data_IF_374678506304
#
_entry.id   IF_374678506304
#
_cell.length_a   1.000
_cell.length_b   1.000
_cell.length_c   1.000
_cell.angle_alpha   90.00
_cell.angle_beta   90.00
_cell.angle_gamma   90.00
#
_symmetry.space_group_name_H-M   'P 1'
#
loop_
_entity.id
_entity.type
_entity.pdbx_description
1 polymer ?
#
# COMPACT_ATOMS: atom_id res chain seq x y z
N UNK A 1 43.06 -50.72 21.47
CA UNK A 1 42.27 -51.73 21.03
C UNK A 1 40.88 -51.00 20.01
N UNK A 2 41.29 -51.55 18.82
CA UNK A 2 40.21 -50.52 17.74
C UNK A 2 39.07 -51.42 17.70
N UNK A 3 38.03 -50.99 17.66
CA UNK A 3 36.53 -51.32 17.11
C UNK A 3 35.94 -50.31 16.16
N UNK A 4 36.47 -51.28 14.68
CA UNK A 4 35.81 -50.46 13.73
C UNK A 4 34.22 -50.89 13.60
N UNK A 5 33.03 -49.81 13.09
CA UNK A 5 32.16 -50.31 12.89
C UNK A 5 31.95 -49.21 11.43
N UNK A 6 31.26 -50.27 10.52
CA UNK A 6 31.20 -50.57 9.12
C UNK A 6 29.97 -49.58 8.91
N UNK A 7 29.49 -48.76 8.16
CA UNK A 7 28.44 -48.45 7.54
C UNK A 7 27.93 -49.01 6.03
N UNK A 8 27.11 -49.67 6.23
CA UNK A 8 26.42 -50.22 5.15
C UNK A 8 25.76 -49.43 4.19
N UNK A 9 25.87 -48.96 3.17
CA UNK A 9 25.36 -48.60 2.08
C UNK A 9 24.14 -49.19 1.17
N UNK A 10 22.74 -48.86 1.50
CA UNK A 10 21.85 -49.65 0.79
C UNK A 10 21.42 -48.81 -0.40
N UNK A 11 21.63 -49.21 -1.62
CA UNK A 11 21.25 -48.64 -3.14
C UNK A 11 19.51 -49.17 -3.55
N UNK A 12 18.70 -48.11 -3.19
CA UNK A 12 17.89 -48.67 -4.07
C UNK A 12 17.54 -48.47 -5.64
N UNK A 13 16.74 -49.38 -6.11
CA UNK A 13 17.17 -49.52 -7.59
C UNK A 13 15.33 -49.11 -7.59
N UNK A 14 15.15 -47.74 -8.09
CA UNK A 14 13.63 -47.83 -8.72
C UNK A 14 13.81 -48.20 -10.01
N UNK A 15 12.74 -48.86 -10.53
CA UNK A 15 12.56 -49.32 -11.82
C UNK A 15 11.44 -48.50 -12.28
N UNK A 16 11.78 -47.83 -13.38
CA UNK A 16 10.95 -47.22 -14.23
C UNK A 16 10.44 -47.92 -15.32
N UNK A 17 8.55 -48.15 -15.14
CA UNK A 17 7.71 -48.76 -15.67
C UNK A 17 6.78 -47.23 -16.74
N UNK A 18 6.62 -47.92 -17.90
CA UNK A 18 6.05 -47.25 -18.73
C UNK A 18 4.69 -47.52 -18.92
N UNK A 19 3.43 -46.66 -18.53
CA UNK A 19 2.16 -46.62 -19.00
C UNK A 19 1.77 -45.74 -19.37
N UNK A 20 1.38 -46.36 -21.32
CA UNK A 20 0.90 -45.42 -21.97
C UNK A 20 -0.73 -45.53 -21.79
N UNK A 21 -1.02 -44.09 -21.38
CA UNK A 21 -2.43 -43.28 -21.39
C UNK A 21 -2.80 -42.56 -22.26
N UNK A 22 -4.08 -42.86 -23.16
CA UNK A 22 -4.41 -42.19 -24.37
C UNK A 22 -4.72 -41.16 -23.92
N UNK A 23 -4.96 -40.13 -25.42
CA UNK A 23 -5.46 -39.26 -25.77
C UNK A 23 -6.33 -39.15 -25.41
N UNK A 24 -7.61 -38.02 -24.74
CA UNK A 24 -8.79 -37.75 -25.00
C UNK A 24 -8.90 -35.77 -24.99
N UNK A 25 -9.02 -35.18 -26.08
CA UNK A 25 -9.30 -34.04 -26.11
C UNK A 25 -10.61 -33.79 -25.37
N UNK A 26 -11.01 -32.64 -24.75
CA UNK A 26 -12.42 -32.09 -24.15
C UNK A 26 -13.02 -31.43 -25.60
N UNK A 27 -14.07 -31.58 -25.89
CA UNK A 27 -14.84 -31.18 -27.20
C UNK A 27 -14.89 -29.93 -26.90
N UNK A 28 -14.68 -28.90 -28.01
CA UNK A 28 -15.08 -27.39 -28.29
C UNK A 28 -16.63 -27.51 -27.66
N UNK A 29 -16.60 -25.70 -27.05
CA UNK A 29 -17.99 -25.27 -26.68
C UNK A 29 -18.78 -24.35 -28.11
N UNK A 30 -19.67 -24.75 -28.70
CA UNK A 30 -20.13 -23.55 -29.68
C UNK A 30 -20.26 -22.30 -29.56
N UNK A 31 -19.51 -21.49 -30.65
CA UNK A 31 -19.18 -20.12 -30.92
C UNK A 31 -20.96 -19.56 -31.26
N UNK A 32 -21.27 -18.27 -30.71
CA UNK A 32 -22.37 -18.06 -31.25
C UNK A 32 -22.20 -17.30 -32.73
N UNK A 33 -23.37 -17.52 -33.62
CA UNK A 33 -23.37 -16.76 -34.84
C UNK A 33 -23.50 -15.45 -35.10
N UNK A 34 -22.46 -14.74 -36.00
CA UNK A 34 -22.71 -13.42 -36.07
C UNK A 34 -24.19 -13.64 -37.37
N UNK A 35 -24.56 -12.55 -37.03
CA UNK A 35 -25.79 -12.10 -38.15
C UNK A 35 -24.67 -11.71 -39.74
N UNK A 36 -25.38 -12.44 -40.99
CA UNK A 36 -25.31 -11.22 -42.20
C UNK A 36 -25.30 -9.86 -42.42
N UNK A 37 -24.92 -9.72 -42.93
CA UNK A 37 -25.00 -8.17 -43.70
C UNK A 37 -25.69 -7.89 -45.01
N UNK A 38 -26.50 -7.67 -44.78
CA UNK A 38 -27.38 -7.23 -46.22
C UNK A 38 -26.87 -6.03 -46.81
N UNK A 39 -26.53 -5.68 -48.03
CA UNK A 39 -26.06 -5.06 -48.67
C UNK A 39 -27.11 -4.54 -49.96
N UNK A 40 -27.54 -2.78 -49.95
CA UNK A 40 -28.27 -2.82 -51.16
C UNK A 40 -27.87 -0.85 -51.02
N UNK A 41 -28.06 -0.04 -51.99
CA UNK A 41 -26.90 0.41 -52.71
C UNK A 41 -27.10 2.11 -52.54
N UNK A 42 -25.83 2.71 -52.75
CA UNK A 42 -25.49 3.99 -53.61
C UNK A 42 -26.84 4.80 -54.17
N UNK A 43 -27.17 5.94 -53.86
CA UNK A 43 -28.09 6.74 -54.47
C UNK A 43 -27.25 8.46 -54.46
N UNK A 44 -26.26 8.62 -55.56
CA UNK A 44 -25.96 10.24 -55.49
C UNK A 44 -27.29 11.43 -55.43
N UNK A 45 -26.38 12.03 -54.86
CA UNK A 45 -27.36 13.73 -55.52
C UNK A 45 -26.46 14.71 -55.08
N UNK A 46 -25.47 15.58 -55.83
CA UNK A 46 -24.75 16.49 -55.74
C UNK A 46 -25.82 17.94 -56.05
N UNK A 47 -25.46 18.99 -55.00
CA UNK A 47 -25.88 20.19 -55.31
C UNK A 47 -24.98 21.23 -54.75
N UNK A 48 -24.28 21.99 -55.51
CA UNK A 48 -23.44 22.87 -55.29
C UNK A 48 -24.26 24.16 -55.21
N UNK A 49 -24.31 25.41 -53.93
CA UNK A 49 -24.48 26.54 -54.22
C UNK A 49 -23.19 27.40 -53.10
N UNK A 50 -22.65 28.05 -53.92
CA UNK A 50 -21.56 29.32 -53.31
C UNK A 50 -21.96 29.90 -52.15
N UNK A 51 -20.80 30.24 -51.63
CA UNK A 51 -20.00 31.48 -51.19
C UNK A 51 -20.95 32.44 -50.58
N UNK A 52 -20.40 33.13 -49.01
CA UNK A 52 -20.61 33.99 -48.70
C UNK A 52 -19.26 34.12 -47.40
N UNK A 53 -18.44 35.13 -48.00
CA UNK A 53 -17.22 35.32 -46.67
C UNK A 53 -17.53 36.16 -45.82
N UNK A 54 -17.46 35.99 -44.53
CA UNK A 54 -16.73 36.83 -43.59
C UNK A 54 -16.79 36.44 -42.48
N UNK A 55 -15.24 37.12 -42.19
CA UNK A 55 -13.79 36.87 -41.45
C UNK A 55 -14.62 37.24 -40.20
N UNK A 56 -14.83 35.81 -39.23
CA UNK A 56 -14.49 35.97 -37.63
C UNK A 56 -13.25 35.80 -37.35
N UNK A 57 -12.49 35.92 -36.36
CA UNK A 57 -11.11 35.27 -36.13
C UNK A 57 -11.47 34.49 -34.99
N UNK A 58 -11.80 33.89 -34.96
CA UNK A 58 -12.41 32.57 -33.46
C UNK A 58 -10.65 32.24 -33.02
N UNK A 59 -10.45 32.78 -31.58
CA UNK A 59 -9.39 32.60 -31.06
C UNK A 59 -9.41 30.59 -31.05
N UNK A 60 -8.59 30.03 -31.91
CA UNK A 60 -8.46 28.53 -31.54
C UNK A 60 -7.85 28.08 -30.26
N UNK A 61 -9.02 28.03 -29.70
CA UNK A 61 -8.87 27.09 -28.11
C UNK A 61 -8.39 25.84 -28.95
N UNK A 62 -6.54 25.27 -29.17
CA UNK A 62 -5.90 24.05 -28.86
C UNK A 62 -6.89 23.32 -27.76
N UNK A 63 -8.06 22.51 -28.40
CA UNK A 63 -8.56 21.02 -27.55
C UNK A 63 -7.10 20.60 -27.62
N UNK A 64 -6.21 20.15 -26.67
CA UNK A 64 -5.04 19.06 -26.95
C UNK A 64 -5.98 18.00 -27.14
N UNK A 65 -5.78 17.27 -28.24
CA UNK A 65 -6.44 15.62 -28.64
C UNK A 65 -6.46 14.96 -27.48
N UNK A 66 -7.56 14.50 -26.95
CA UNK A 66 -7.44 13.50 -25.55
C UNK A 66 -6.75 12.34 -25.99
N UNK A 67 -5.95 11.73 -25.26
CA UNK A 67 -5.38 10.73 -25.47
C UNK A 67 -5.94 9.68 -26.01
N UNK A 68 -5.99 9.02 -26.97
CA UNK A 68 -6.82 7.41 -26.94
C UNK A 68 -5.33 6.41 -27.12
N UNK A 69 -6.02 5.26 -26.69
CA UNK A 69 -5.17 4.26 -27.23
C UNK A 69 -5.27 3.22 -25.73
N UNK A 70 -4.09 3.34 -25.47
CA UNK A 70 -4.22 1.77 -24.16
C UNK A 70 -2.96 3.13 -23.07
N UNK A 71 -3.51 2.14 -21.41
CA UNK A 71 -3.20 2.61 -20.51
C UNK A 71 -3.30 1.84 -19.85
N UNK A 72 -1.49 1.18 -19.38
CA UNK A 72 -1.44 -0.17 -18.21
C UNK A 72 -0.96 0.73 -17.09
N UNK A 73 -1.68 0.69 -16.03
CA UNK A 73 -2.18 0.65 -14.85
C UNK A 73 -1.25 -0.49 -13.89
N UNK A 74 -0.18 -0.36 -13.12
CA UNK A 74 0.23 -1.13 -12.45
C UNK A 74 0.05 -1.57 -11.06
N UNK A 75 -0.83 -1.89 -10.61
CA UNK A 75 -0.66 -1.90 -8.83
C UNK A 75 -0.78 -3.28 -8.32
N UNK A 76 -0.88 -3.15 -6.91
CA UNK A 76 -1.52 -4.08 -6.33
C UNK A 76 -2.72 -4.32 -5.15
N UNK A 77 -3.36 -3.02 -5.52
CA UNK A 77 -4.62 -2.79 -4.83
C UNK A 77 -5.90 -4.04 -5.20
N UNK A 78 -6.18 -5.03 -5.08
CA UNK A 78 -6.77 -6.17 -5.62
C UNK A 78 -7.98 -6.72 -4.74
N UNK A 79 -8.43 -6.20 -3.59
CA UNK A 79 -9.19 -6.75 -3.09
C UNK A 79 -9.98 -5.47 -1.94
N UNK A 80 -11.34 -5.53 -1.40
CA UNK A 80 -11.54 -4.68 -0.31
C UNK A 80 -12.28 -3.38 -1.29
N UNK A 81 -11.75 -2.57 -0.08
CA UNK A 81 -11.97 -0.97 0.23
C UNK A 81 -10.60 -0.25 -1.42
N UNK A 82 -9.72 -1.17 -1.23
CA UNK A 82 -8.66 -1.10 -2.42
C UNK A 82 -8.96 -1.18 -3.88
N UNK A 83 -9.49 -2.23 -4.21
CA UNK A 83 -9.79 -2.52 -5.31
C UNK A 83 -11.26 -1.53 -5.84
N UNK A 84 -12.01 -1.26 -5.05
CA UNK A 84 -13.33 -0.15 -5.10
C UNK A 84 -12.47 1.13 -5.22
N UNK A 85 -11.44 1.51 -4.80
CA UNK A 85 -10.72 3.05 -4.41
C UNK A 85 -9.89 3.45 -6.35
N UNK A 86 -9.19 1.89 -6.47
CA UNK A 86 -8.45 2.11 -7.96
C UNK A 86 -9.84 2.14 -9.04
N UNK A 87 -10.91 1.45 -8.65
CA UNK A 87 -11.67 1.37 -9.72
C UNK A 87 -12.73 2.79 -9.67
N UNK A 88 -12.54 3.57 -9.12
CA UNK A 88 -12.94 5.40 -8.43
C UNK A 88 -11.83 5.96 -9.02
N UNK A 89 -10.74 5.79 -9.55
CA UNK A 89 -9.89 6.36 -10.00
C UNK A 89 -10.04 6.53 -11.81
N UNK A 90 -9.94 4.67 -12.00
CA UNK A 90 -10.41 4.61 -13.40
C UNK A 90 -11.86 5.33 -14.04
N UNK A 91 -13.07 5.60 -13.18
CA UNK A 91 -13.87 5.94 -13.33
C UNK A 91 -13.80 7.51 -13.35
N UNK A 92 -13.07 8.05 -12.68
CA UNK A 92 -12.64 9.50 -13.15
C UNK A 92 -11.52 9.66 -14.04
N UNK A 93 -10.66 9.31 -14.59
CA UNK A 93 -9.83 9.04 -15.40
C UNK A 93 -10.69 9.11 -17.07
N UNK A 94 -11.75 8.46 -16.93
CA UNK A 94 -12.81 7.76 -18.23
C UNK A 94 -13.50 9.00 -18.12
N UNK A 95 -13.99 9.51 -17.24
CA UNK A 95 -14.91 10.89 -17.17
C UNK A 95 -13.99 11.72 -18.26
N UNK A 96 -12.68 11.83 -18.03
CA UNK A 96 -11.86 12.75 -18.90
C UNK A 96 -11.62 12.46 -19.91
N UNK A 97 -10.98 11.41 -20.60
CA UNK A 97 -10.53 10.79 -21.55
C UNK A 97 -11.28 9.30 -21.87
N UNK A 98 -12.57 9.36 -22.03
CA UNK A 98 -13.30 7.92 -22.72
C UNK A 98 -13.08 7.08 -23.11
N UNK A 99 -11.50 7.60 -24.46
CA UNK A 99 -11.28 6.81 -25.70
C UNK A 99 -9.53 6.20 -24.86
N UNK A 100 -9.86 6.30 -23.98
CA UNK A 100 -7.95 5.36 -23.16
C UNK A 100 -8.95 4.42 -23.22
N UNK A 101 -8.14 3.05 -23.58
CA UNK A 101 -8.47 2.10 -22.95
C UNK A 101 -7.49 1.48 -21.78
N UNK A 102 -8.33 0.98 -20.95
CA UNK A 102 -7.02 0.95 -19.26
C UNK A 102 -6.69 -0.45 -18.84
N UNK A 103 -5.70 -0.70 -19.27
CA UNK A 103 -5.58 -2.17 -18.99
C UNK A 103 -4.92 -2.19 -17.28
N UNK A 104 -5.68 -2.77 -16.24
CA UNK A 104 -5.79 -3.23 -15.18
C UNK A 104 -4.61 -4.09 -14.76
N UNK A 105 -3.43 -4.03 -14.38
CA UNK A 105 -2.04 -4.90 -14.21
C UNK A 105 -2.02 -5.08 -13.30
N UNK A 106 -3.10 -5.88 -12.54
CA UNK A 106 -2.68 -6.07 -10.53
C UNK A 106 -2.15 -7.39 -10.55
N UNK A 107 -1.24 -7.30 -9.63
CA UNK A 107 -0.83 -8.34 -8.53
C UNK A 107 -1.45 -9.02 -7.33
N UNK A 108 -1.56 -9.90 -7.24
CA UNK A 108 -2.34 -9.73 -5.99
C UNK A 108 -1.25 -10.67 -4.89
N UNK A 109 -1.20 -9.47 -3.46
CA UNK A 109 -0.57 -10.65 -2.43
C UNK A 109 1.03 -10.28 -1.87
N UNK A 110 0.88 -10.29 -0.48
CA UNK A 110 2.18 -10.39 -0.05
C UNK A 110 1.90 -8.58 0.06
N UNK A 111 1.27 -7.51 0.27
CA UNK A 111 1.38 -6.19 0.71
C UNK A 111 2.19 -5.33 -0.51
N UNK A 112 2.25 -6.18 -1.52
CA UNK A 112 2.80 -5.88 -2.55
C UNK A 112 4.01 -6.43 -3.00
N UNK A 113 4.44 -7.11 -2.22
CA UNK A 113 5.77 -8.26 -2.55
C UNK A 113 5.68 -9.09 -3.65
N UNK A 114 4.87 -9.37 -4.20
CA UNK A 114 5.05 -9.93 -4.96
C UNK A 114 4.67 -9.13 -6.39
N UNK A 115 3.82 -8.22 -6.16
CA UNK A 115 4.05 -6.99 -7.54
C UNK A 115 5.73 -6.63 -7.57
N UNK A 116 6.05 -6.29 -6.51
CA UNK A 116 7.39 -5.61 -6.87
C UNK A 116 8.38 -6.65 -7.13
N UNK A 117 8.48 -7.85 -6.90
CA UNK A 117 9.08 -8.88 -7.66
C UNK A 117 8.72 -9.23 -9.18
N UNK A 118 7.32 -9.01 -9.43
CA UNK A 118 7.03 -8.90 -10.72
C UNK A 118 7.30 -7.35 -11.88
N UNK A 119 7.29 -6.66 -10.99
CA UNK A 119 7.43 -5.25 -11.55
C UNK A 119 8.94 -4.99 -11.81
N UNK A 120 9.80 -5.19 -10.67
CA UNK A 120 11.44 -5.28 -11.22
C UNK A 120 12.05 -6.17 -12.30
N UNK A 121 11.39 -7.21 -12.37
CA UNK A 121 11.64 -8.09 -13.81
C UNK A 121 11.37 -7.64 -14.43
N UNK A 122 10.08 -7.09 -15.17
CA UNK A 122 9.16 -6.06 -16.42
C UNK A 122 10.64 -5.29 -16.43
N UNK A 123 10.89 -4.17 -15.32
CA UNK A 123 11.47 -3.22 -15.51
C UNK A 123 13.33 -2.96 -15.92
N UNK A 124 13.72 -4.02 -15.69
CA UNK A 124 14.89 -5.06 -15.66
C UNK A 124 14.89 -5.49 -17.25
N UNK A 125 13.72 -6.04 -17.76
CA UNK A 125 13.89 -6.57 -19.17
C UNK A 125 13.32 -5.90 -20.15
N UNK A 126 13.15 -4.44 -19.93
CA UNK A 126 12.84 -3.02 -20.60
C UNK A 126 11.42 -3.75 -20.98
N UNK A 127 10.61 -3.64 -20.12
CA UNK A 127 9.19 -4.02 -20.75
C UNK A 127 8.69 -3.33 -19.21
N UNK A 128 8.46 -2.03 -19.55
CA UNK A 128 7.46 -1.35 -17.83
C UNK A 128 6.14 -1.32 -18.20
N UNK A 129 5.73 -1.24 -17.65
CA UNK A 129 3.76 -0.89 -17.21
C UNK A 129 3.99 0.59 -17.90
N UNK A 130 3.37 1.93 -18.32
CA UNK A 130 2.75 2.92 -18.54
C UNK A 130 3.46 3.76 -16.82
N UNK A 131 2.75 3.02 -15.88
CA UNK A 131 2.50 4.09 -14.91
C UNK A 131 2.70 3.00 -13.75
N UNK A 132 3.13 2.84 -12.70
CA UNK A 132 2.92 2.01 -11.32
C UNK A 132 2.37 2.61 -10.39
N UNK A 133 2.21 1.95 -9.70
CA UNK A 133 2.17 2.11 -7.53
C UNK A 133 2.95 2.23 -7.01
N UNK A 134 3.20 3.19 -6.25
CA UNK A 134 4.69 3.60 -5.35
C UNK A 134 4.39 4.19 -4.14
N UNK A 135 5.29 4.51 -3.12
CA UNK A 135 5.55 5.09 -2.08
C UNK A 135 6.79 5.63 -1.81
N UNK A 136 6.90 6.98 -1.58
CA UNK A 136 7.65 7.95 -1.46
C UNK A 136 8.80 7.46 -0.48
N UNK A 137 10.05 7.97 -0.93
CA UNK A 137 11.31 8.05 -0.01
C UNK A 137 12.25 7.12 -0.62
N UNK A 138 12.71 5.99 0.17
CA UNK A 138 13.49 5.47 -0.23
C UNK A 138 13.32 3.89 -0.85
N UNK A 139 12.24 3.70 -0.99
CA UNK A 139 11.31 2.77 -2.02
C UNK A 139 11.46 3.70 -3.42
N UNK A 140 11.02 4.94 -3.56
CA UNK A 140 11.23 5.58 -4.45
C UNK A 140 12.09 5.30 -5.44
N UNK A 141 13.12 6.17 -4.60
CA UNK A 141 14.40 6.70 -5.17
C UNK A 141 15.32 4.95 -5.10
N UNK A 142 15.59 4.37 -4.27
CA UNK A 142 16.26 2.94 -4.47
C UNK A 142 15.45 1.74 -5.26
N UNK A 143 14.53 2.09 -5.98
CA UNK A 143 13.90 0.86 -6.82
C UNK A 143 13.73 1.49 -8.04
N UNK A 144 13.91 3.02 -8.60
CA UNK A 144 12.90 3.19 -9.73
C UNK A 144 13.59 4.73 -10.40
N UNK A 145 13.96 5.61 -9.37
CA UNK A 145 14.61 6.76 -9.32
C UNK A 145 16.29 6.00 -9.78
N UNK A 146 17.29 5.92 -8.80
CA UNK A 146 18.40 5.47 -8.96
C UNK A 146 18.88 4.29 -10.37
N UNK A 147 18.43 3.56 -10.39
CA UNK A 147 18.46 2.58 -11.62
C UNK A 147 17.75 3.28 -13.17
N UNK A 148 17.07 4.31 -12.91
CA UNK A 148 16.96 5.43 -13.96
C UNK A 148 15.66 4.63 -14.70
N UNK A 149 14.32 3.86 -13.91
CA UNK A 149 13.59 3.45 -14.55
C UNK A 149 12.41 4.68 -14.89
N UNK A 150 12.25 5.63 -13.79
CA UNK A 150 11.56 6.90 -13.49
C UNK A 150 11.71 7.71 -14.16
N UNK A 151 10.55 8.23 -14.47
CA UNK A 151 10.91 9.72 -15.26
C UNK A 151 10.25 10.76 -14.10
N UNK A 152 10.74 11.74 -14.58
CA UNK A 152 10.74 13.33 -13.34
C UNK A 152 9.61 13.60 -14.27
N UNK A 153 8.81 14.30 -13.15
CA UNK A 153 7.18 14.61 -13.46
C UNK A 153 7.06 16.15 -12.90
N UNK A 154 8.52 16.99 -12.36
CA UNK A 154 8.58 18.25 -11.51
C UNK A 154 7.51 19.30 -12.36
N UNK A 155 7.76 18.89 -14.07
CA UNK A 155 7.09 19.74 -14.86
C UNK A 155 5.87 19.96 -14.76
N UNK A 156 5.15 18.87 -14.38
CA UNK A 156 3.53 18.76 -14.34
C UNK A 156 3.07 19.41 -13.38
N UNK A 157 3.85 19.57 -11.79
CA UNK A 157 3.61 20.07 -10.48
C UNK A 157 4.08 21.72 -10.94
N UNK A 158 5.05 21.85 -12.07
CA UNK A 158 4.84 23.36 -12.19
C UNK A 158 4.11 23.85 -12.89
N UNK A 159 3.44 23.21 -14.05
CA UNK A 159 2.42 23.62 -14.75
C UNK A 159 0.93 23.34 -14.21
N UNK A 160 0.63 22.78 -13.54
CA UNK A 160 -0.64 22.37 -12.55
C UNK A 160 -0.45 23.52 -11.62
N UNK A 161 0.47 23.64 -11.09
CA UNK A 161 0.81 24.47 -9.93
C UNK A 161 0.07 23.72 -8.35
N UNK A 162 0.71 22.62 -8.64
CA UNK A 162 0.38 21.52 -7.63
C UNK A 162 1.41 21.80 -5.71
N UNK A 163 2.42 22.33 -6.21
CA UNK A 163 3.32 22.90 -4.90
C UNK A 163 2.91 23.19 -3.97
N UNK A 164 1.86 24.62 -4.18
CA UNK A 164 1.19 25.11 -3.08
C UNK A 164 0.19 24.70 -2.92
N UNK A 165 -0.51 23.42 -3.09
CA UNK A 165 -1.77 22.98 -2.66
C UNK A 165 -1.72 21.15 -1.92
N UNK A 166 -0.17 21.14 -2.12
CA UNK A 166 0.27 19.56 -1.17
C UNK A 166 0.76 20.01 -0.05
N UNK A 167 0.81 19.24 1.34
CA UNK A 167 1.94 19.19 2.58
C UNK A 167 3.47 18.61 1.74
N UNK A 168 3.75 20.00 2.51
CA UNK A 168 5.63 20.53 2.37
C UNK A 168 6.21 19.31 2.86
N UNK A 169 5.81 18.85 3.56
CA UNK A 169 6.80 16.86 3.99
C UNK A 169 6.58 16.13 2.92
N UNK A 170 5.21 15.83 2.44
CA UNK A 170 4.82 14.71 1.05
C UNK A 170 5.93 14.97 -0.10
N UNK A 171 6.21 16.74 -0.15
CA UNK A 171 6.45 16.52 -1.15
C UNK A 171 8.17 16.70 -1.04
N UNK A 172 8.78 17.39 0.21
CA UNK A 172 10.08 16.90 0.24
C UNK A 172 9.97 15.42 0.19
N UNK A 173 9.39 14.53 0.67
CA UNK A 173 9.81 13.31 0.83
C UNK A 173 9.71 12.27 -1.12
N UNK A 174 9.02 13.15 -1.78
CA UNK A 174 9.13 12.79 -3.43
C UNK A 174 10.06 13.50 -4.46
N UNK A 175 11.07 14.34 -3.53
CA UNK A 175 11.36 15.03 -4.01
C UNK A 175 13.07 14.57 -4.28
N UNK A 176 13.36 13.87 -5.24
CA UNK A 176 15.28 13.29 -5.19
C UNK A 176 16.20 14.05 -4.84
N UNK A 177 17.64 14.06 -4.47
CA UNK A 177 18.63 14.52 -3.92
C UNK A 177 18.86 15.55 -5.80
N UNK A 178 18.55 15.24 -6.73
CA UNK A 178 18.72 15.70 -8.12
C UNK A 178 17.87 17.40 -8.56
N UNK A 179 16.95 17.57 -7.07
CA UNK A 179 15.39 18.58 -7.07
C UNK A 179 14.34 17.58 -7.58
N UNK A 180 14.76 16.92 -8.67
CA UNK A 180 13.32 16.44 -9.34
C UNK A 180 12.13 15.57 -8.39
N UNK A 181 11.19 15.92 -8.86
CA UNK A 181 9.82 14.75 -8.34
C UNK A 181 9.15 13.71 -9.44
N UNK A 182 9.21 12.57 -8.63
CA UNK A 182 8.93 11.48 -9.45
C UNK A 182 8.17 10.63 -9.48
N UNK A 183 7.36 11.15 -8.65
CA UNK A 183 5.81 10.79 -8.22
C UNK A 183 4.67 11.43 -7.74
N UNK A 184 3.62 11.21 -8.25
CA UNK A 184 2.28 11.90 -8.37
C UNK A 184 1.58 10.87 -6.94
N UNK A 185 1.49 11.46 -5.80
CA UNK A 185 0.76 11.23 -4.81
C UNK A 185 -0.78 10.82 -4.90
N UNK A 186 -1.74 10.21 -4.15
CA UNK A 186 -3.28 10.21 -4.25
C UNK A 186 -3.80 10.39 -3.26
N UNK A 187 -2.92 10.04 -2.29
CA UNK A 187 -3.41 9.74 -0.57
C UNK A 187 -2.15 9.57 0.07
N UNK A 188 -2.43 10.05 1.76
CA UNK A 188 -1.79 9.99 2.21
C UNK A 188 -2.65 9.28 3.71
N UNK A 189 -1.66 8.28 4.34
CA UNK A 189 -1.96 6.91 4.79
C UNK A 189 -1.21 7.42 6.33
N UNK A 190 -2.09 6.95 7.04
CA UNK A 190 -1.70 6.63 9.03
C UNK A 190 -1.32 5.54 9.01
N UNK A 191 -0.08 4.85 9.82
CA UNK A 191 0.50 3.94 9.56
C UNK A 191 0.13 3.41 11.04
N UNK A 192 -0.14 4.48 12.18
CA UNK A 192 -0.17 4.00 13.48
C UNK A 192 -1.81 4.01 14.03
N UNK A 193 -2.40 3.30 13.50
CA UNK A 193 -4.35 3.16 13.65
C UNK A 193 -4.09 1.77 14.79
N UNK A 194 -4.47 1.91 16.06
CA UNK A 194 -5.47 0.91 16.42
C UNK A 194 -6.73 0.60 16.30
N UNK A 195 -7.20 -0.22 15.59
CA UNK A 195 -8.65 -0.59 15.05
C UNK A 195 -9.21 -1.42 16.40
N UNK A 196 -10.65 -0.71 16.91
CA UNK A 196 -11.35 -2.00 17.30
C UNK A 196 -12.61 -1.97 17.78
N UNK A 197 -13.03 -3.02 17.96
CA UNK A 197 -14.49 -4.05 17.46
C UNK A 197 -15.78 -3.43 19.07
N UNK A 198 -15.66 -2.43 18.84
CA UNK A 198 -16.62 -1.82 20.05
C UNK A 198 -17.71 -2.34 20.78
N UNK A 199 -18.43 -3.30 20.10
CA UNK A 199 -19.43 -4.33 20.68
C UNK A 199 -18.81 -5.28 21.43
N UNK A 200 -17.73 -5.67 20.98
CA UNK A 200 -16.76 -7.19 21.74
C UNK A 200 -16.27 -6.23 22.77
N UNK A 201 -15.48 -5.26 22.94
CA UNK A 201 -15.10 -4.20 23.97
C UNK A 201 -16.33 -4.26 25.23
N UNK A 202 -17.42 -3.97 24.98
CA UNK A 202 -18.57 -3.37 25.58
C UNK A 202 -19.24 -4.57 25.79
N UNK A 203 -19.02 -6.05 25.63
CA UNK A 203 -19.63 -6.92 26.29
C UNK A 203 -18.81 -7.50 27.28
N UNK A 204 -17.24 -6.77 27.18
CA UNK A 204 -16.43 -7.34 28.54
C UNK A 204 -16.10 -6.52 29.04
N UNK A 205 -17.40 -5.32 29.32
CA UNK A 205 -17.07 -4.51 30.48
C UNK A 205 -15.79 -3.45 29.88
N UNK A 206 -15.05 -3.40 28.85
CA UNK A 206 -13.96 -2.45 28.35
C UNK A 206 -14.25 -1.80 27.37
N UNK A 207 -13.69 -0.47 27.81
CA UNK A 207 -14.07 1.17 27.27
C UNK A 207 -12.74 1.85 26.79
N UNK A 208 -12.76 2.22 25.87
CA UNK A 208 -11.30 3.20 25.29
C UNK A 208 -11.47 4.64 25.31
N UNK A 209 -10.72 5.11 26.41
CA UNK A 209 -10.76 6.50 26.51
C UNK A 209 -10.34 7.64 25.33
N UNK A 210 -9.68 8.20 25.94
CA UNK A 210 -8.83 9.43 24.60
C UNK A 210 -7.82 9.20 24.31
N UNK A 211 -7.29 8.27 24.95
CA UNK A 211 -5.54 7.78 25.00
C UNK A 211 -5.73 6.10 25.30
N UNK A 212 -4.46 5.64 25.04
CA UNK A 212 -3.98 4.01 25.40
C UNK A 212 -3.08 3.92 25.50
N UNK A 213 -2.66 3.97 26.75
CA UNK A 213 -0.99 3.21 26.92
C UNK A 213 -0.67 1.64 26.91
N UNK A 214 0.18 1.87 26.55
CA UNK A 214 0.78 -0.08 26.77
C UNK A 214 0.21 -0.95 27.66
N UNK A 215 0.62 -0.20 29.03
CA UNK A 215 -0.24 -0.94 30.26
C UNK A 215 -1.67 -1.37 30.48
N UNK A 216 -2.43 -0.06 29.99
CA UNK A 216 -3.92 -0.05 29.29
C UNK A 216 -4.72 -1.30 28.61
N UNK A 217 -3.96 -0.91 27.39
CA UNK A 217 -4.30 -2.27 26.48
C UNK A 217 -3.44 -3.74 26.73
N UNK A 218 -2.37 -4.02 27.74
CA UNK A 218 -1.90 -5.30 28.23
C UNK A 218 -3.32 -5.72 28.93
N UNK A 219 -3.88 -4.62 29.99
CA UNK A 219 -4.50 -5.63 31.22
C UNK A 219 -6.20 -5.85 30.48
N UNK A 220 -6.06 -4.74 29.01
CA UNK A 220 -7.53 -5.24 28.38
C UNK A 220 -7.25 -6.54 27.95
N UNK A 221 -5.64 -6.52 27.43
CA UNK A 221 -5.46 -7.97 26.39
C UNK A 221 -5.42 -9.51 27.36
N UNK A 222 -5.53 -8.95 28.82
CA UNK A 222 -5.46 -10.09 29.75
C UNK A 222 -7.40 -10.46 30.00
N UNK A 223 -7.86 -9.17 29.97
CA UNK A 223 -9.34 -9.56 30.16
C UNK A 223 -10.22 -10.76 28.92
N UNK A 224 -9.70 -9.82 27.96
CA UNK A 224 -9.98 -11.39 26.94
C UNK A 224 -9.31 -12.03 26.95
N UNK A 225 -8.26 -12.54 27.04
CA UNK A 225 -7.72 -13.30 27.24
C UNK A 225 -8.03 -14.45 28.12
N UNK A 226 -8.47 -14.26 29.28
CA UNK A 226 -9.06 -15.34 30.38
C UNK A 226 -10.66 -15.72 29.74
N UNK A 227 -11.63 -14.57 28.82
CA UNK A 227 -12.82 -14.98 27.78
C UNK A 227 -11.95 -16.17 27.11
N UNK A 228 -11.17 -16.50 26.67
CA UNK A 228 -10.58 -17.03 25.35
C UNK A 228 -10.91 -16.20 23.86
N UNK A 229 -10.26 -15.22 24.28
CA UNK A 229 -10.66 -13.93 23.12
C UNK A 229 -9.15 -13.71 22.38
N UNK A 230 -8.74 -13.85 22.00
CA UNK A 230 -7.43 -13.35 21.16
C UNK A 230 -8.09 -11.02 21.32
N UNK A 231 -6.53 -10.68 21.87
CA UNK A 231 -6.81 -9.48 21.77
C UNK A 231 -6.83 -8.72 20.50
N UNK A 232 -5.59 -9.58 19.48
CA UNK A 232 -4.97 -8.94 18.90
C UNK A 232 -5.25 -9.68 17.27
N UNK A 233 -5.94 -9.09 16.27
CA UNK A 233 -5.86 -10.05 14.67
C UNK A 233 -5.14 -9.32 14.23
N UNK A 234 -4.25 -10.45 13.72
CA UNK A 234 -3.04 -10.24 13.18
C UNK A 234 -3.16 -11.15 12.06
N UNK A 235 -2.37 -10.79 10.71
CA UNK A 235 -2.87 -11.73 9.44
C UNK A 235 -1.12 -11.34 8.73
N UNK A 236 -0.52 -12.23 9.12
CA UNK A 236 1.05 -12.53 8.84
C UNK A 236 1.62 -13.44 7.78
N UNK A 237 0.46 -13.65 6.53
CA UNK A 237 0.99 -14.43 5.70
C UNK A 237 2.00 -14.06 5.19
N UNK A 238 2.78 -12.67 5.23
CA UNK A 238 3.72 -12.32 4.70
C UNK A 238 4.29 -11.24 5.91
N UNK A 239 4.42 -11.80 6.66
CA UNK A 239 5.00 -11.25 8.40
C UNK A 239 4.86 -9.69 8.30
N UNK A 240 4.71 -8.63 7.43
CA UNK A 240 4.55 -7.70 7.44
C UNK A 240 3.55 -6.79 8.42
N UNK A 241 2.41 -7.22 8.52
CA UNK A 241 1.55 -6.78 9.15
C UNK A 241 2.08 -7.18 11.21
N UNK A 242 2.60 -8.05 11.02
CA UNK A 242 3.56 -8.33 12.59
C UNK A 242 4.65 -7.08 12.78
N UNK A 243 5.55 -6.74 11.70
CA UNK A 243 6.33 -5.82 11.18
C UNK A 243 5.99 -4.57 11.41
N UNK A 244 4.70 -4.42 11.26
CA UNK A 244 4.15 -2.80 11.55
C UNK A 244 4.00 -2.63 12.76
N UNK A 245 3.20 -3.73 13.64
CA UNK A 245 3.15 -3.91 15.28
C UNK A 245 4.95 -3.24 15.72
N UNK A 246 5.84 -3.76 15.71
CA UNK A 246 7.40 -3.52 15.73
C UNK A 246 7.31 -2.03 15.73
N UNK A 247 7.40 -1.89 14.52
CA UNK A 247 7.33 0.08 13.83
C UNK A 247 6.36 0.54 14.55
N UNK A 248 4.90 0.51 15.44
CA UNK A 248 4.55 1.22 16.14
C UNK A 248 4.91 1.42 17.42
N UNK A 249 6.33 0.18 17.91
CA UNK A 249 6.50 -0.24 19.24
C UNK A 249 7.86 0.58 19.27
N UNK A 250 8.37 0.82 18.07
CA UNK A 250 9.79 1.92 17.80
C UNK A 250 9.13 3.52 17.91
N UNK A 251 8.32 3.59 17.57
CA UNK A 251 8.15 4.85 17.45
C UNK A 251 7.05 5.35 18.94
N UNK A 252 6.76 4.33 19.46
CA UNK A 252 5.97 4.64 20.83
C UNK A 252 7.58 4.93 21.55
N UNK A 253 8.08 3.90 21.58
CA UNK A 253 9.50 4.33 22.62
C UNK A 253 10.39 5.18 22.19
N UNK A 254 10.81 5.79 21.28
CA UNK A 254 11.65 6.51 20.75
C UNK A 254 10.98 8.40 20.48
N UNK A 255 10.07 8.17 20.22
CA UNK A 255 9.23 9.46 20.08
C UNK A 255 10.26 10.15 18.79
N UNK A 256 10.35 11.53 19.02
CA UNK A 256 10.90 12.50 18.67
C UNK A 256 12.36 11.95 18.05
N UNK A 257 12.95 10.89 18.59
CA UNK A 257 14.13 10.23 18.49
C UNK A 257 14.15 8.80 17.01
N UNK A 258 12.91 8.71 16.80
CA UNK A 258 12.85 7.60 15.76
C UNK A 258 13.55 7.70 14.25
N UNK A 259 13.58 9.34 14.34
CA UNK A 259 14.00 9.15 12.78
C UNK A 259 15.50 9.02 13.09
N UNK A 260 16.16 9.17 14.43
CA UNK A 260 17.86 8.99 14.53
C UNK A 260 17.98 7.69 13.84
N UNK A 261 17.19 6.49 13.79
CA UNK A 261 17.57 5.19 13.82
C UNK A 261 18.25 5.41 11.98
N UNK A 262 17.70 6.33 10.96
CA UNK A 262 17.96 6.40 9.73
C UNK A 262 19.34 7.71 9.37
N UNK A 263 19.45 8.40 10.11
CA UNK A 263 20.45 9.25 10.40
C UNK A 263 21.71 9.00 10.67
N UNK A 264 21.64 7.78 11.89
CA UNK A 264 22.62 7.10 12.50
C UNK A 264 22.67 7.64 13.79
N UNK A 265 21.71 8.51 14.51
CA UNK A 265 22.19 8.75 15.74
C UNK A 265 21.66 8.37 17.30
N UNK A 266 20.31 7.69 16.58
CA UNK A 266 20.43 6.21 17.36
C UNK A 266 20.50 4.90 16.80
N UNK A 267 21.16 4.28 17.84
CA UNK A 267 21.70 3.18 17.30
C UNK A 267 20.55 2.18 17.49
N UNK A 268 19.96 0.99 16.82
CA UNK A 268 19.05 -0.31 16.86
C UNK A 268 19.78 -1.19 18.23
N UNK A 269 20.68 -0.96 19.05
CA UNK A 269 20.75 -1.75 20.24
C UNK A 269 21.61 -0.41 21.27
N UNK A 270 19.99 0.61 21.44
CA UNK A 270 19.41 1.80 22.28
C UNK A 270 18.82 0.85 23.40
N UNK A 271 18.90 0.92 24.32
CA UNK A 271 18.34 0.45 25.19
C UNK A 271 15.94 0.80 24.65
N UNK A 272 15.79 1.74 24.57
CA UNK A 272 14.38 2.10 23.92
C UNK A 272 14.29 0.89 22.79
N UNK A 273 15.35 0.99 21.99
CA UNK A 273 14.85 -0.13 21.02
C UNK A 273 14.38 -1.30 21.45
N UNK A 274 15.54 -2.00 22.67
CA UNK A 274 15.27 -3.23 23.01
C UNK A 274 13.93 -3.51 24.07
N UNK A 275 13.68 -2.02 25.04
CA UNK A 275 12.06 -2.16 25.00
C UNK A 275 11.15 -2.17 24.12
N UNK A 276 11.01 -1.53 22.79
CA UNK A 276 10.16 -1.84 21.79
C UNK A 276 9.76 -2.85 21.55
N UNK A 277 11.06 -3.39 21.49
CA UNK A 277 10.96 -4.94 20.80
C UNK A 277 10.30 -6.52 21.96
N UNK A 278 10.67 -5.91 23.21
CA UNK A 278 10.00 -6.83 24.50
C UNK A 278 8.90 -6.28 24.62
N UNK A 279 8.09 -4.75 24.06
CA UNK A 279 6.66 -4.96 24.22
C UNK A 279 6.27 -5.56 22.85
N UNK A 280 6.31 -5.10 21.58
CA UNK A 280 6.02 -6.03 20.43
C UNK A 280 6.33 -7.33 20.95
N UNK A 281 6.87 -8.57 21.78
CA UNK A 281 6.83 -9.41 22.02
C UNK A 281 5.94 -10.08 23.23
N UNK A 282 5.46 -8.81 23.89
CA UNK A 282 4.68 -8.89 24.65
C UNK A 282 3.16 -8.95 24.40
N UNK A 283 2.83 -8.37 22.99
CA UNK A 283 1.48 -8.01 22.23
C UNK A 283 1.16 -9.09 21.72
N UNK A 284 2.55 -10.00 20.96
CA UNK A 284 2.32 -11.01 20.23
C UNK A 284 1.84 -12.51 20.70
N UNK A 285 1.97 -12.33 22.38
CA UNK A 285 1.10 -13.45 23.49
C UNK A 285 -0.43 -13.03 23.14
N UNK A 286 -1.01 -12.13 22.88
CA UNK A 286 -2.50 -12.13 22.77
C UNK A 286 -3.17 -12.21 21.34
N UNK A 287 -2.45 -12.78 20.25
CA UNK A 287 -2.86 -12.25 19.23
C UNK A 287 -3.69 -13.88 18.37
N UNK A 288 -4.18 -13.55 17.31
CA UNK A 288 -4.88 -15.01 17.02
C UNK A 288 -3.67 -16.07 16.70
N UNK A 289 -4.45 -17.54 16.28
CA UNK A 289 -3.55 -18.51 16.45
C UNK A 289 -2.96 -18.72 15.06
N UNK A 290 -4.53 -18.63 14.23
CA UNK A 290 -4.16 -18.67 12.90
C UNK A 290 -3.60 -17.87 11.86
N UNK A 291 -3.04 -16.66 12.85
CA UNK A 291 -2.30 -15.37 12.38
C UNK A 291 -1.44 -15.51 11.25
N UNK A 292 -0.43 -16.55 11.26
CA UNK A 292 0.46 -16.79 9.62
C UNK A 292 -0.18 -17.28 8.53
N UNK A 293 -1.77 -18.16 8.39
CA UNK A 293 -2.04 -18.28 7.19
C UNK A 293 -3.04 -17.43 7.01
N UNK A 294 -3.40 -15.99 7.60
CA UNK A 294 -4.11 -15.09 7.19
C UNK A 294 -3.52 -13.99 6.31
N UNK A 295 -4.12 -13.38 5.78
CA UNK A 295 -3.79 -12.04 5.13
C UNK A 295 -4.16 -10.84 6.01
N UNK A 296 -3.74 -9.27 5.24
CA UNK A 296 -4.44 -8.54 6.61
C UNK A 296 -6.10 -8.16 6.61
N UNK A 297 -5.99 -8.40 5.53
CA UNK A 297 -7.78 -8.18 5.33
C UNK A 297 -8.73 -9.22 5.32
N UNK A 298 -8.07 -10.75 5.79
CA UNK A 298 -8.63 -11.28 6.88
C UNK A 298 -8.74 -11.68 7.73
N UNK A 299 -7.79 -10.64 8.35
CA UNK A 299 -7.53 -10.43 10.36
C UNK A 299 -8.62 -8.96 9.89
N UNK A 300 -8.34 -7.92 9.29
CA UNK A 300 -9.64 -7.35 9.47
C UNK A 300 -10.87 -7.86 9.38
N UNK A 301 -11.42 -9.12 8.36
CA UNK A 301 -12.65 -9.38 8.93
C UNK A 301 -13.08 -10.24 9.74
N UNK A 302 -11.77 -10.44 10.40
CA UNK A 302 -12.16 -11.45 11.63
C UNK A 302 -11.98 -10.69 12.72
N UNK A 303 -11.64 -9.34 12.65
CA UNK A 303 -12.14 -8.18 13.74
C UNK A 303 -13.37 -7.55 13.64
N UNK A 304 -14.31 -7.23 12.44
CA UNK A 304 -15.58 -7.53 11.92
C UNK A 304 -16.28 -8.21 12.67
N UNK A 305 -16.18 -9.81 12.11
CA UNK A 305 -16.98 -10.96 12.84
C UNK A 305 -16.71 -10.73 14.86
N UNK A 306 -16.16 -10.23 15.51
CA UNK A 306 -15.78 -10.70 16.50
C UNK A 306 -14.79 -11.67 17.14
N UNK A 307 -13.75 -11.82 16.25
CA UNK A 307 -13.23 -13.41 16.54
C UNK A 307 -11.48 -12.69 16.81
N UNK A 308 -11.67 -11.64 17.23
CA UNK A 308 -10.90 -10.60 18.10
C UNK A 308 -10.77 -8.84 18.29
N UNK A 309 -10.46 -8.38 19.35
CA UNK A 309 -10.96 -7.00 19.44
C UNK A 309 -10.77 -5.88 19.23
N UNK A 310 -9.40 -5.98 18.88
CA UNK A 310 -8.16 -4.98 18.20
C UNK A 310 -7.55 -5.37 16.78
N UNK A 311 -6.99 -4.73 16.24
CA UNK A 311 -5.89 -5.06 15.30
C UNK A 311 -5.27 -3.62 14.78
N UNK A 312 -3.90 -3.39 14.75
CA UNK A 312 -3.09 -2.96 14.19
C UNK A 312 -2.71 -2.84 12.66
N UNK A 313 -3.36 -1.64 11.94
CA UNK A 313 -3.09 -1.48 10.65
C UNK A 313 -3.36 -0.48 10.33
N UNK A 314 -2.45 0.40 9.13
CA UNK A 314 -2.88 1.72 8.47
C UNK A 314 -4.36 1.78 8.12
N UNK A 315 -4.55 3.38 8.29
CA UNK A 315 -5.86 3.73 7.20
C UNK A 315 -6.41 2.57 6.28
N UNK A 316 -5.85 2.03 5.58
CA UNK A 316 -6.70 1.21 4.31
C UNK A 316 -7.85 0.04 5.24
N UNK A 317 -7.74 -0.47 6.29
CA UNK A 317 -8.13 -1.07 7.22
C UNK A 317 -9.57 -0.59 7.31
N UNK A 318 -9.53 0.65 6.65
CA UNK A 318 -10.86 1.63 7.22
C UNK A 318 -11.87 1.34 6.02
N UNK A 319 -11.40 0.49 4.32
CA UNK A 319 -11.87 0.63 3.34
C UNK A 319 -12.70 -1.07 3.89
N UNK A 320 -12.07 -1.81 4.55
CA UNK A 320 -13.04 -3.40 4.76
C UNK A 320 -14.13 -2.88 5.75
N UNK A 321 -14.17 -2.30 6.36
CA UNK A 321 -15.06 -2.27 7.82
C UNK A 321 -16.66 -1.38 6.84
N UNK A 322 -15.68 -0.27 5.85
CA UNK A 322 -16.88 0.26 5.35
C UNK A 322 -17.85 -0.34 4.04
N UNK A 323 -17.14 -1.94 3.41
CA UNK A 323 -17.47 -3.00 2.46
C UNK A 323 -18.20 -3.59 3.44
N UNK A 324 -18.04 -3.69 4.35
CA UNK A 324 -19.01 -4.43 5.58
C UNK A 324 -19.59 -3.94 6.08
N UNK A 325 -20.38 -2.54 5.40
CA UNK A 325 -21.94 -1.76 6.17
C UNK A 325 -21.60 -1.07 7.71
N UNK A 326 -20.30 -1.26 7.99
CA UNK A 326 -20.02 -0.77 9.71
C UNK A 326 -19.89 0.44 9.49
N UNK A 327 -20.14 1.38 10.52
CA UNK A 327 -19.75 2.84 10.70
C UNK A 327 -18.98 3.34 12.07
N UNK A 328 -18.38 4.23 11.56
CA UNK A 328 -17.78 5.26 12.19
C UNK A 328 -18.79 5.20 13.76
N UNK A 329 -17.50 4.99 14.63
CA UNK A 329 -17.89 5.02 16.18
C UNK A 329 -19.17 4.34 16.74
N UNK A 330 -19.82 3.68 15.66
CA UNK A 330 -21.29 3.04 16.27
C UNK A 330 -20.59 1.45 16.63
N UNK A 331 -20.38 0.68 15.34
CA UNK A 331 -19.78 -0.31 15.11
C UNK A 331 -18.33 -0.96 15.42
N UNK A 332 -17.60 -0.18 14.80
CA UNK A 332 -16.38 0.10 14.99
C UNK A 332 -15.55 1.27 15.47
N UNK A 333 -14.20 0.84 16.19
CA UNK A 333 -13.47 2.70 16.62
C UNK A 333 -12.17 2.43 16.45
N UNK A 334 -11.47 3.87 16.59
CA UNK A 334 -10.04 3.93 16.06
C UNK A 334 -9.76 4.73 17.22
N UNK A 335 -7.94 4.50 17.60
CA UNK A 335 -7.25 5.40 18.58
C UNK A 335 -5.85 5.24 17.99
N UNK A 336 -5.30 6.02 18.40
CA UNK A 336 -3.25 6.35 18.23
C UNK A 336 -2.95 4.51 18.69
N UNK A 337 -2.06 3.83 18.16
CA UNK A 337 -1.07 2.92 18.75
C UNK A 337 -0.87 3.37 19.75
N UNK A 338 -0.73 2.57 21.25
CA UNK A 338 -0.15 2.88 22.40
C UNK A 338 0.61 3.50 22.39
N UNK A 339 0.65 5.35 22.89
CA UNK A 339 2.09 5.20 23.41
C UNK A 339 2.54 6.81 21.99
N UNK A 340 1.35 6.34 20.09
CA UNK A 340 1.86 7.37 19.85
C UNK A 340 0.66 8.32 19.38
N UNK A 341 0.36 9.00 20.02
CA UNK A 341 -0.53 10.11 20.01
C UNK A 341 -0.04 11.35 19.74
N UNK A 342 0.64 11.80 19.73
CA UNK A 342 1.61 12.95 19.36
C UNK A 342 2.36 12.78 17.62
N UNK A 343 2.40 11.40 17.01
CA UNK A 343 3.11 11.41 15.64
C UNK A 343 2.22 10.37 14.69
N UNK A 344 2.70 10.73 13.70
CA UNK A 344 2.08 10.48 12.61
C UNK A 344 2.92 9.94 11.27
N UNK A 345 2.83 8.28 11.83
CA UNK A 345 3.44 7.45 11.07
C UNK A 345 2.88 7.56 9.43
N UNK A 346 3.89 7.91 8.43
CA UNK A 346 3.60 8.90 7.35
C UNK A 346 3.91 7.63 6.02
N UNK A 347 2.41 6.82 5.40
CA UNK A 347 2.61 6.14 4.33
C UNK A 347 2.20 6.77 3.40
N UNK A 348 2.10 6.98 2.21
CA UNK A 348 1.58 7.87 1.01
C UNK A 348 1.44 7.23 -0.17
N UNK A 349 0.62 7.07 -0.88
CA UNK A 349 0.38 5.91 -2.11
C UNK A 349 0.24 7.13 -3.46
N UNK A 350 0.94 6.69 -4.36
CA UNK A 350 0.71 7.61 -5.88
C UNK A 350 1.64 6.44 -6.64
N UNK A 351 1.61 7.12 -7.87
CA UNK A 351 2.14 7.24 -9.12
C UNK A 351 3.35 7.21 -9.44
N UNK A 352 4.24 6.15 -10.04
CA UNK A 352 5.42 6.86 -10.66
C UNK A 352 5.04 6.39 -12.43
N UNK A 353 5.80 7.49 -13.36
CA UNK A 353 5.60 7.38 -14.42
C UNK A 353 6.68 6.82 -15.05
N UNK A 354 6.85 5.77 -15.97
CA UNK A 354 7.76 5.01 -16.61
C UNK A 354 8.69 5.79 -17.54
N UNK A 355 10.24 5.99 -17.52
CA UNK A 355 11.00 6.68 -18.40
C UNK A 355 10.55 6.24 -19.82
N UNK A 356 10.49 4.93 -20.34
CA UNK A 356 10.31 4.68 -21.57
C UNK A 356 8.84 3.80 -21.53
N UNK A 357 7.72 4.76 -20.70
CA UNK A 357 6.58 4.50 -21.17
C UNK A 357 5.81 4.14 -22.54
N UNK A 358 5.56 3.51 -22.65
CA UNK A 358 5.12 2.64 -24.14
C UNK A 358 3.42 3.64 -24.56
N UNK A 359 3.08 4.18 -23.51
CA UNK A 359 2.04 5.25 -23.88
C UNK A 359 2.17 6.51 -23.05
N UNK A 360 3.00 7.19 -23.55
CA UNK A 360 3.59 8.10 -22.71
C UNK A 360 2.47 9.50 -22.37
N UNK A 361 1.65 10.01 -23.63
CA UNK A 361 0.74 10.61 -23.43
C UNK A 361 -0.83 10.15 -22.68
N UNK A 362 -0.89 8.96 -22.37
CA UNK A 362 -2.02 8.57 -22.03
C UNK A 362 -1.69 8.11 -20.15
N UNK A 363 -0.19 8.29 -19.97
CA UNK A 363 0.07 8.12 -18.62
C UNK A 363 0.78 9.33 -18.21
N UNK A 364 0.96 10.21 -18.71
CA UNK A 364 1.30 12.09 -18.28
C UNK A 364 -0.46 12.14 -17.82
N UNK A 365 -1.77 11.83 -19.05
CA UNK A 365 -3.00 12.10 -18.18
C UNK A 365 -3.04 11.51 -17.03
N UNK A 366 -3.04 10.19 -17.26
CA UNK A 366 -3.40 9.44 -15.99
C UNK A 366 -2.84 10.30 -14.67
N UNK A 367 -1.80 10.42 -14.85
CA UNK A 367 -0.81 11.41 -13.58
C UNK A 367 -1.53 12.70 -13.14
N UNK A 368 -1.65 13.78 -14.72
CA UNK A 368 -3.06 14.42 -14.15
C UNK A 368 -4.06 14.10 -13.46
N UNK A 369 -4.96 13.18 -13.42
CA UNK A 369 -6.20 12.62 -13.07
C UNK A 369 -6.33 12.29 -11.93
N UNK A 370 -5.04 11.38 -11.53
CA UNK A 370 -4.61 11.05 -10.49
C UNK A 370 -4.88 12.15 -9.21
N UNK A 371 -4.05 13.69 -9.60
CA UNK A 371 -3.85 14.68 -8.80
C UNK A 371 -5.10 15.47 -8.99
N UNK A 372 -5.76 15.23 -9.55
CA UNK A 372 -7.01 16.42 -9.78
C UNK A 372 -8.31 16.06 -8.29
N UNK A 373 -8.58 17.05 -8.10
CA UNK A 373 -9.80 16.99 -6.71
C UNK A 373 -10.78 16.04 -7.23
N UNK A 374 -11.31 15.45 -8.05
CA UNK A 374 -12.41 14.55 -8.22
C UNK A 374 -11.88 13.68 -8.15
N UNK A 375 -10.60 12.85 -8.39
CA UNK A 375 -10.12 12.09 -8.17
C UNK A 375 -9.64 11.29 -6.62
N UNK A 376 -8.82 12.61 -6.03
CA UNK A 376 -8.69 12.68 -4.62
C UNK A 376 -9.54 12.37 -3.86
N UNK A 377 -11.02 13.29 -4.06
CA UNK A 377 -12.29 12.93 -3.06
C UNK A 377 -12.90 11.58 -3.67
N UNK A 378 -12.62 10.96 -4.69
CA UNK A 378 -13.60 9.81 -4.71
C UNK A 378 -12.97 8.87 -4.13
N UNK A 379 -11.73 8.78 -4.18
CA UNK A 379 -10.04 7.36 -3.79
C UNK A 379 -10.26 7.24 -2.28
N UNK A 380 -10.16 8.72 -1.85
CA UNK A 380 -9.34 8.30 -0.34
C UNK A 380 -10.63 8.37 0.60
N UNK A 381 -11.95 8.83 0.37
CA UNK A 381 -12.62 7.80 1.22
C UNK A 381 -13.28 6.58 1.40
N UNK A 382 -13.06 5.97 0.31
CA UNK A 382 -13.11 4.39 -0.42
C UNK A 382 -11.74 3.79 0.44
N UNK A 383 -10.80 4.35 0.21
CA UNK A 383 -9.19 3.40 0.46
C UNK A 383 -9.17 4.02 1.90
N UNK A 384 -9.58 4.92 2.47
CA UNK A 384 -9.23 5.18 4.66
C UNK A 384 -8.01 6.59 4.37
N UNK A 385 -7.84 6.56 3.72
CA UNK A 385 -6.81 7.93 2.81
C UNK A 385 -6.90 9.19 3.20
N UNK A 386 -6.56 10.19 3.34
CA UNK A 386 -6.28 11.75 3.13
C UNK A 386 -5.84 11.98 2.22
N UNK A 387 -6.58 12.81 1.24
CA UNK A 387 -6.40 13.73 0.43
C UNK A 387 -4.60 13.86 0.57
N UNK A 388 -3.64 13.79 -0.61
CA UNK A 388 -2.31 14.28 -0.49
C UNK A 388 -2.60 15.92 -1.17
N UNK A 389 -3.79 16.51 -1.45
CA UNK A 389 -4.08 17.95 -1.57
C UNK A 389 -4.81 18.67 -0.18
N UNK A 390 -4.10 19.88 -0.32
CA UNK A 390 -4.71 20.65 1.12
C UNK A 390 -6.18 21.18 0.96
N UNK A 391 -6.49 21.57 -0.24
CA UNK A 391 -7.55 22.11 -0.89
C UNK A 391 -9.15 20.94 -1.23
N UNK A 392 -8.60 19.59 -0.62
CA UNK A 392 -9.47 18.90 -0.56
C UNK A 392 -11.04 19.16 0.11
N UNK A 393 -12.34 18.90 -0.38
CA UNK A 393 -13.51 19.03 0.56
C UNK A 393 -13.94 18.12 1.81
N UNK A 394 -13.50 18.80 3.29
CA UNK A 394 -13.71 18.06 4.43
C UNK A 394 -14.51 17.08 4.44
N UNK A 395 -16.14 18.04 4.15
CA UNK A 395 -17.18 17.41 3.95
C UNK A 395 -17.81 16.22 3.30
N UNK A 396 -16.85 15.92 2.43
CA UNK A 396 -16.92 14.69 1.64
C UNK A 396 -16.04 13.30 2.22
N UNK A 397 -16.08 13.67 3.35
CA UNK A 397 -14.69 12.71 4.25
C UNK A 397 -15.54 12.42 5.61
N UNK A 398 -15.40 10.66 6.31
CA UNK A 398 -15.93 10.90 6.82
C UNK A 398 -15.48 11.31 8.23
N UNK A 399 -15.67 10.76 10.02
CA UNK A 399 -15.26 11.20 10.82
C UNK A 399 -13.92 10.82 10.87
N UNK A 400 -13.60 9.71 11.06
CA UNK A 400 -12.31 9.06 10.97
C UNK A 400 -11.37 9.63 9.88
N UNK A 401 -11.50 10.32 8.79
CA UNK A 401 -11.06 11.08 7.99
C UNK A 401 -10.67 12.09 8.62
N UNK A 402 -11.29 13.32 8.76
CA UNK A 402 -11.23 14.30 9.48
C UNK A 402 -10.41 14.10 10.80
N UNK A 403 -10.88 13.13 11.25
CA UNK A 403 -9.34 12.96 12.64
C UNK A 403 -8.25 12.65 11.97
N UNK A 404 -8.06 12.06 11.27
CA UNK A 404 -6.56 11.88 10.79
C UNK A 404 -5.84 12.91 9.88
N UNK A 405 -6.73 13.82 9.19
CA UNK A 405 -6.01 14.95 8.47
C UNK A 405 -5.62 16.13 10.08
N UNK A 406 -6.97 16.11 10.71
CA UNK A 406 -6.35 17.35 12.36
C UNK A 406 -5.29 16.70 12.99
N UNK A 407 -5.23 15.40 12.85
CA UNK A 407 -3.92 14.54 13.44
C UNK A 407 -2.63 14.71 12.28
N UNK A 408 -2.49 14.65 11.11
CA UNK A 408 -1.38 15.07 10.26
C UNK A 408 -1.05 16.55 10.24
N UNK A 409 -2.47 17.25 10.51
CA UNK A 409 -1.59 18.70 10.84
C UNK A 409 -1.22 19.40 11.87
N UNK A 410 -1.20 18.62 12.95
CA UNK A 410 -0.88 18.94 14.68
C UNK A 410 0.49 18.04 14.91
N UNK A 411 0.54 16.81 14.60
CA UNK A 411 1.44 15.61 14.91
C UNK A 411 2.76 16.04 14.48
N UNK A 412 3.97 15.31 15.19
CA UNK A 412 4.84 15.21 14.30
C UNK A 412 4.83 13.79 13.39
N UNK A 413 4.93 13.95 12.07
CA UNK A 413 5.24 13.37 11.01
C UNK A 413 6.58 12.67 11.04
N UNK A 414 5.87 11.59 10.96
CA UNK A 414 7.37 10.36 10.71
C UNK A 414 7.64 9.39 9.71
N UNK A 415 9.05 9.27 9.17
CA UNK A 415 8.41 8.19 7.88
C UNK A 415 8.61 6.89 8.61
N UNK A 416 7.54 5.94 7.26
CA UNK A 416 7.12 4.60 7.38
C UNK A 416 8.35 3.86 7.55
N UNK A 417 8.75 2.63 8.26
CA UNK A 417 9.20 1.60 7.74
C UNK A 417 8.17 0.79 6.33
N UNK A 418 7.17 0.68 7.19
CA UNK A 418 6.28 -0.39 5.92
C UNK A 418 6.10 0.20 4.79
N UNK A 419 5.44 1.43 4.91
CA UNK A 419 5.42 2.47 3.80
C UNK A 419 6.56 2.93 2.95
N UNK A 420 7.98 1.97 3.44
CA UNK A 420 9.35 2.13 2.37
C UNK A 420 9.44 3.54 2.71
N UNK A 421 9.05 4.15 3.24
CA UNK A 421 9.53 5.81 3.12
C UNK A 421 11.04 6.14 4.21
N UNK A 422 11.39 5.38 5.29
CA UNK A 422 12.32 5.40 6.25
C UNK A 422 13.45 5.10 5.42
N UNK A 423 13.22 3.70 5.19
CA UNK A 423 14.86 3.22 5.09
C UNK A 423 15.05 2.14 3.71
N UNK A 424 16.30 2.17 3.65
CA UNK A 424 16.63 1.19 1.90
C UNK A 424 15.71 0.02 1.74
N UNK A 425 15.92 -0.48 0.33
CA UNK A 425 14.83 -1.75 0.44
C UNK A 425 15.26 -2.43 1.06
N UNK A 426 17.04 -2.67 1.06
CA UNK A 426 18.07 -4.28 1.39
C UNK A 426 18.27 -3.84 3.13
N UNK A 427 17.68 -2.66 3.38
CA UNK A 427 17.22 -2.71 5.17
C UNK A 427 16.07 -3.09 5.86
N UNK A 428 15.20 -2.93 4.72
CA UNK A 428 13.77 -2.97 5.21
C UNK A 428 13.52 -4.39 5.40
N UNK A 429 14.07 -5.23 3.83
CA UNK A 429 14.08 -6.76 3.85
C UNK A 429 14.48 -7.45 4.82
N UNK A 430 15.76 -7.21 5.35
CA UNK A 430 16.39 -6.85 6.68
C UNK A 430 15.53 -7.32 7.78
N UNK A 431 14.89 -5.95 8.02
CA UNK A 431 13.72 -6.13 9.10
C UNK A 431 12.59 -6.60 9.27
N UNK A 432 12.18 -7.34 7.71
CA UNK A 432 11.34 -8.15 7.98
C UNK A 432 11.23 -10.21 8.17
N UNK A 433 12.62 -9.98 7.85
CA UNK A 433 14.08 -11.37 8.03
C UNK A 433 13.91 -11.25 9.70
N UNK A 434 14.60 -10.74 10.42
CA UNK A 434 14.83 -10.63 11.58
C UNK A 434 13.56 -10.08 12.75
N UNK A 435 12.01 -9.74 11.91
CA UNK A 435 10.94 -10.15 12.50
C UNK A 435 10.49 -11.24 12.49
N UNK A 436 10.72 -12.10 11.09
CA UNK A 436 10.40 -13.62 11.19
C UNK A 436 11.26 -14.47 12.05
N UNK A 437 12.45 -14.23 12.34
CA UNK A 437 12.99 -14.86 13.03
C UNK A 437 12.27 -14.81 14.53
N UNK A 438 12.24 -13.50 14.88
CA UNK A 438 11.69 -12.89 16.35
C UNK A 438 10.70 -13.91 17.03
N UNK A 439 9.73 -13.66 15.65
CA UNK A 439 8.19 -14.23 15.69
C UNK A 439 8.49 -15.92 16.50
N UNK A 440 9.58 -16.50 15.98
CA UNK A 440 9.97 -18.12 16.92
C UNK A 440 10.04 -18.17 17.96
N UNK A 441 11.86 -16.92 18.02
CA UNK A 441 12.71 -17.52 19.03
C UNK A 441 12.31 -16.60 19.96
N UNK A 442 11.95 -15.37 20.27
CA UNK A 442 11.44 -13.98 21.06
C UNK A 442 12.50 -13.74 21.69
N UNK A 443 13.75 -13.79 21.28
CA UNK A 443 15.56 -12.81 21.36
C UNK A 443 15.26 -11.68 20.70
N UNK A 444 14.94 -10.83 22.02
CA UNK A 444 15.40 -8.90 21.54
C UNK A 444 16.89 -8.91 20.86
N UNK A 445 17.77 -9.46 21.96
CA UNK A 445 19.42 -9.18 21.33
C UNK A 445 19.53 -9.64 20.37
N UNK A 446 19.06 -10.77 19.62
CA UNK A 446 19.54 -11.10 18.41
C UNK A 446 18.72 -10.29 17.74
N UNK A 447 17.43 -9.84 17.56
CA UNK A 447 17.11 -8.98 16.90
C UNK A 447 17.73 -7.51 16.82
N UNK A 448 17.60 -6.72 17.85
CA UNK A 448 18.33 -5.36 18.07
C UNK A 448 19.69 -5.63 17.07
N UNK A 449 20.61 -6.65 17.61
CA UNK A 449 21.86 -6.62 16.38
C UNK A 449 21.52 -6.84 15.41
N UNK A 450 20.90 -7.64 14.78
CA UNK A 450 20.62 -8.12 13.39
C UNK A 450 20.35 -6.65 12.63
N UNK A 451 19.42 -6.14 13.82
CA UNK A 451 18.98 -4.48 12.55
C UNK A 451 19.96 -3.37 12.94
N UNK A 452 20.95 -3.75 13.76
CA UNK A 452 22.36 -2.58 13.84
C UNK A 452 23.32 -3.48 12.68
N UNK A 453 23.32 -4.26 12.65
CA UNK A 453 24.35 -4.96 11.23
C UNK A 453 23.52 -4.37 9.95
N UNK A 454 22.20 -5.13 9.91
CA UNK A 454 21.64 -4.06 8.20
C UNK A 454 22.18 -2.64 8.68
N UNK A 455 21.78 -2.08 9.09
CA UNK A 455 21.85 -0.88 9.14
C UNK A 455 23.49 -0.12 8.89
N UNK A 456 24.48 -0.79 9.13
CA UNK A 456 26.06 -0.36 8.77
C UNK A 456 25.97 -1.20 7.45
N UNK A 457 25.64 -2.19 6.87
CA UNK A 457 25.23 -2.91 5.37
C UNK A 457 24.69 -2.07 4.81
N UNK A 458 23.55 -0.94 4.80
CA UNK A 458 22.99 -0.35 4.22
C UNK A 458 23.52 1.33 4.21
N UNK A 459 24.93 1.14 4.92
CA UNK A 459 25.66 2.63 4.92
C UNK A 459 24.91 3.77 6.19
N UNK A 460 24.09 3.45 6.99
CA UNK A 460 23.99 4.07 8.25
C UNK A 460 24.85 3.93 9.42
N UNK A 461 25.77 4.71 9.42
CA UNK A 461 26.68 4.83 10.16
C UNK A 461 26.02 5.00 11.77
N UNK A 462 26.38 4.36 12.81
CA UNK A 462 25.56 4.21 13.89
C UNK A 462 26.87 4.44 14.94
#
# INVERSE_FOLDING_TARGET
MLKKLSVTLSLLLITVGLLAACNSQPAAAPQPSQPEADTAPAEEAETKTEADTASAEEAESETAASPGGDLEVFSYWTSGGEAAALDALFSTYKDEYPNTNIINAVIAGGAGSNAFAVLQTRLAGGDPPDVWQTHPGAELYGRYVDPGYAAPVTDLYQQEGWLDKMPKQLVESMTAEDGEIYAVMVGIHRGNDLWYNKKLLAEHGLEIGDTLSFDQFIQMADTLKEANIPALCVGDSGIWASAMILENNLISALGSRYPGLWDGSVSFEDPAVKEAIEQYGQMLEYQNEDHAALSWDQAAKKLIEGGCAFTVMGDWAYGEFVNANLKDNEDFGWIDFPGTQDYFDLVADGFTLAKDAPNPEAAKAWMKSVNSLPAQEAFNPLKGSICARTDCDRKKFGIYHNWSMDSFASDTVVPSIIGGAAAPADWQQAYFDGVTQFVVDKDVDALAQSLAQAAQDAGISQ
#
